data_IF_137592361002
#
_entry.id   IF_137592361002
#
_cell.length_a   1.000
_cell.length_b   1.000
_cell.length_c   1.000
_cell.angle_alpha   90.00
_cell.angle_beta   90.00
_cell.angle_gamma   90.00
#
_symmetry.space_group_name_H-M   'P 1'
#
loop_
_entity.id
_entity.type
_entity.pdbx_description
1 polymer ?
#
# COMPACT_ATOMS: atom_id res chain seq x y z
N UNK A 1 -0.90 -31.91 -3.67
CA UNK A 1 -1.77 -30.57 -4.12
C UNK A 1 -1.28 -29.36 -3.09
N UNK A 2 -0.68 -28.81 -3.37
CA UNK A 2 -0.32 -27.44 -2.73
C UNK A 2 -0.91 -26.07 -3.72
N UNK A 3 -1.63 -25.65 -4.54
CA UNK A 3 -1.82 -25.44 -5.47
C UNK A 3 -2.68 -23.66 -4.95
N UNK A 4 -3.43 -24.07 -4.00
CA UNK A 4 -4.50 -22.88 -3.65
C UNK A 4 -4.16 -21.59 -2.68
N UNK A 5 -2.91 -21.46 -2.02
CA UNK A 5 -2.49 -20.68 -0.87
C UNK A 5 -1.79 -19.48 -1.30
N UNK A 6 -1.47 -19.47 -2.87
CA UNK A 6 -0.27 -18.84 -3.83
C UNK A 6 -1.09 -17.83 -4.68
N UNK A 7 -2.01 -18.47 -5.70
CA UNK A 7 -3.07 -18.14 -6.71
C UNK A 7 -4.48 -16.94 -6.17
N UNK A 8 -5.21 -17.35 -5.12
CA UNK A 8 -5.72 -16.69 -4.60
C UNK A 8 -5.88 -15.72 -3.90
N UNK A 9 -4.45 -15.51 -2.92
CA UNK A 9 -4.03 -14.85 -1.99
C UNK A 9 -3.88 -14.05 -3.23
N UNK A 10 -2.80 -13.91 -3.94
CA UNK A 10 -2.52 -13.28 -4.92
C UNK A 10 -3.56 -12.40 -5.69
N UNK A 11 -4.74 -12.90 -6.10
CA UNK A 11 -5.89 -12.38 -6.63
C UNK A 11 -6.47 -11.33 -5.96
N UNK A 12 -6.83 -12.02 -4.33
CA UNK A 12 -7.15 -10.87 -3.33
C UNK A 12 -6.49 -9.86 -2.87
N UNK A 13 -5.14 -10.15 -3.04
CA UNK A 13 -4.29 -8.94 -2.78
C UNK A 13 -4.41 -8.04 -3.57
N UNK A 14 -4.46 -8.47 -5.23
CA UNK A 14 -4.53 -7.08 -6.17
C UNK A 14 -6.35 -6.24 -6.16
N UNK A 15 -7.07 -7.52 -5.99
CA UNK A 15 -8.61 -6.67 -5.83
C UNK A 15 -8.34 -5.75 -4.49
N UNK A 16 -7.88 -6.17 -3.28
CA UNK A 16 -7.73 -4.84 -2.45
C UNK A 16 -6.85 -3.99 -3.16
N UNK A 17 -5.76 -4.16 -3.37
CA UNK A 17 -4.92 -3.02 -3.89
C UNK A 17 -5.45 -1.87 -5.37
N UNK A 18 -6.31 -2.42 -5.65
CA UNK A 18 -7.36 -1.77 -6.70
C UNK A 18 -8.66 -0.97 -6.00
N UNK A 19 -9.29 -1.89 -5.29
CA UNK A 19 -10.75 -1.54 -4.47
C UNK A 19 -10.30 -0.18 -3.07
N UNK A 20 -8.83 -0.56 -2.57
CA UNK A 20 -9.10 0.27 -1.66
C UNK A 20 -8.17 1.15 -1.73
N UNK A 21 -6.58 1.10 -2.62
CA UNK A 21 -5.65 2.64 -3.23
C UNK A 21 -5.60 2.41 -4.57
N UNK A 22 -6.52 2.33 -5.29
CA UNK A 22 -6.61 2.63 -6.95
C UNK A 22 -5.24 2.12 -7.24
N UNK A 23 -4.44 1.14 -7.05
CA UNK A 23 -3.47 0.71 -7.75
C UNK A 23 -4.24 -0.31 -8.27
N UNK A 24 -3.66 0.09 -9.51
CA UNK A 24 -4.08 -1.80 -10.39
C UNK A 24 -2.78 -2.80 -11.06
N UNK A 25 -2.71 -3.17 -10.86
CA UNK A 25 -1.80 -4.27 -11.19
C UNK A 25 -1.60 -5.58 -12.41
N UNK A 26 -0.97 -5.84 -13.49
CA UNK A 26 -1.14 -7.33 -13.75
C UNK A 26 -0.78 -8.14 -12.99
N UNK A 27 -1.63 -9.81 -13.34
CA UNK A 27 -0.41 -10.60 -12.57
C UNK A 27 0.59 -11.28 -13.11
N UNK A 28 0.89 -10.65 -14.12
CA UNK A 28 2.68 -11.17 -14.63
C UNK A 28 3.66 -10.55 -13.87
N UNK A 29 3.10 -9.01 -13.50
CA UNK A 29 3.76 -8.21 -12.66
C UNK A 29 4.95 -8.36 -11.41
N UNK A 30 5.22 -9.42 -11.79
CA UNK A 30 5.66 -9.96 -9.65
C UNK A 30 6.65 -9.07 -9.16
N UNK A 31 7.12 -8.38 -9.80
CA UNK A 31 8.21 -7.69 -9.05
C UNK A 31 7.72 -6.49 -8.47
N UNK A 32 6.78 -5.81 -9.03
CA UNK A 32 5.86 -4.61 -8.46
C UNK A 32 4.56 -5.45 -7.70
N UNK A 33 4.26 -6.81 -7.76
CA UNK A 33 3.62 -7.29 -6.72
C UNK A 33 4.11 -7.47 -4.95
N UNK A 34 5.55 -7.56 -5.90
CA UNK A 34 6.16 -7.53 -4.03
C UNK A 34 6.43 -6.42 -3.70
N UNK A 35 6.78 -5.86 -4.81
CA UNK A 35 7.43 -4.23 -4.14
C UNK A 35 6.02 -3.57 -3.46
N UNK A 36 4.66 -3.76 -3.88
CA UNK A 36 3.45 -3.48 -3.68
C UNK A 36 3.14 -3.93 -2.01
N UNK A 37 3.34 -5.49 -2.04
CA UNK A 37 3.54 -6.16 -0.57
C UNK A 37 4.34 -5.16 0.26
N UNK A 38 5.85 -5.30 -0.01
CA UNK A 38 6.65 -4.24 0.66
C UNK A 38 6.25 -2.92 1.11
N UNK A 39 4.90 -2.19 0.30
CA UNK A 39 4.67 -0.48 0.83
C UNK A 39 3.33 -0.74 1.29
N UNK A 40 3.09 -1.69 2.03
CA UNK A 40 2.11 -1.63 3.21
C UNK A 40 2.16 -1.59 4.49
N UNK A 41 1.95 -0.20 4.79
CA UNK A 41 2.25 -0.54 6.43
C UNK A 41 0.73 -0.51 7.31
N UNK A 42 0.71 -0.96 8.71
CA UNK A 42 -0.72 -1.33 8.98
C UNK A 42 -0.14 -0.82 10.49
N UNK A 43 -1.43 0.14 10.80
CA UNK A 43 -1.51 0.81 12.01
C UNK A 43 -2.76 0.42 13.05
N UNK A 44 -2.51 0.08 14.27
CA UNK A 44 -3.54 -0.10 15.05
C UNK A 44 -4.56 1.37 14.87
N UNK A 45 -4.04 2.64 14.88
CA UNK A 45 -4.71 3.75 15.26
C UNK A 45 -4.22 5.22 14.59
N UNK A 46 -4.98 6.18 14.03
CA UNK A 46 -4.57 7.22 13.44
C UNK A 46 -3.44 7.83 14.20
N UNK A 47 -3.65 7.66 15.65
CA UNK A 47 -2.82 8.23 15.89
C UNK A 47 -0.83 7.35 15.70
N UNK A 48 -0.89 6.36 15.40
CA UNK A 48 -0.02 5.90 15.56
C UNK A 48 0.81 5.89 13.96
N UNK A 49 -0.68 6.00 13.44
CA UNK A 49 -0.24 6.51 11.74
C UNK A 49 0.70 7.82 11.81
N UNK A 50 0.04 8.82 12.60
CA UNK A 50 0.75 9.93 12.51
C UNK A 50 1.89 10.17 13.43
N UNK A 51 2.47 9.22 14.18
CA UNK A 51 3.94 9.02 14.73
C UNK A 51 5.05 8.47 14.25
N UNK A 52 4.56 7.83 13.29
CA UNK A 52 4.98 6.82 12.06
C UNK A 52 5.47 7.58 10.77
N UNK A 53 4.52 8.62 10.75
CA UNK A 53 4.67 9.25 8.67
C UNK A 53 4.74 10.55 9.16
N UNK A 54 4.86 11.05 9.99
CA UNK A 54 4.33 12.46 10.39
C UNK A 54 3.47 13.49 9.65
N UNK A 55 2.10 12.52 8.91
CA UNK A 55 1.76 13.28 7.98
C UNK A 55 1.12 14.46 8.61
N UNK A 56 0.29 14.82 9.79
CA UNK A 56 -0.53 15.26 10.28
C UNK A 56 0.12 16.49 10.10
N UNK A 57 1.76 16.37 10.89
CA UNK A 57 2.86 17.62 10.87
C UNK A 57 2.62 18.24 9.50
N UNK A 58 2.91 17.20 8.52
CA UNK A 58 3.14 17.88 6.41
C UNK A 58 1.55 18.41 6.45
N UNK A 59 0.69 17.90 6.85
CA UNK A 59 -0.77 18.06 6.30
C UNK A 59 -1.74 17.76 6.96
N UNK A 60 -2.09 19.24 8.27
CA UNK A 60 -2.68 19.68 8.79
C UNK A 60 -4.13 19.97 8.73
N UNK A 61 -4.24 20.21 7.55
CA UNK A 61 -5.55 20.40 7.05
C UNK A 61 -6.26 18.93 6.12
N UNK A 62 -5.44 18.06 6.23
CA UNK A 62 -5.69 16.86 5.74
C UNK A 62 -5.54 15.79 6.62
N UNK A 63 -5.65 15.99 7.60
CA UNK A 63 -5.55 15.26 9.25
C UNK A 63 -6.72 15.18 9.40
N UNK A 64 -7.91 15.07 9.16
CA UNK A 64 -9.26 14.38 9.65
C UNK A 64 -9.56 12.63 9.15
N UNK A 65 -10.05 11.98 10.51
CA UNK A 65 -10.01 10.40 9.84
C UNK A 65 -11.09 10.48 8.53
N UNK A 66 -12.23 11.17 8.37
CA UNK A 66 -13.00 11.03 7.45
C UNK A 66 -12.43 11.47 6.18
N UNK A 67 -11.30 12.63 5.91
CA UNK A 67 -10.56 12.91 5.28
C UNK A 67 -9.24 11.90 4.34
N UNK A 68 -8.79 11.87 5.69
CA UNK A 68 -7.56 9.83 5.04
C UNK A 68 -8.46 8.68 4.61
N UNK A 69 -9.61 8.41 5.06
CA UNK A 69 -10.74 7.48 4.44
C UNK A 69 -11.28 7.71 3.21
N UNK A 70 -11.75 8.89 2.92
CA UNK A 70 -12.54 9.10 1.67
C UNK A 70 -11.43 9.10 0.38
N UNK A 71 -10.52 10.21 0.82
CA UNK A 71 -9.32 10.45 -0.25
C UNK A 71 -8.73 8.94 -0.16
N UNK A 72 -8.68 7.59 0.18
CA UNK A 72 -8.13 6.55 0.46
C UNK A 72 -6.81 6.79 0.10
N UNK A 73 -6.24 7.29 1.44
CA UNK A 73 -4.80 7.61 2.29
C UNK A 73 -5.07 6.36 3.39
N UNK A 74 -5.96 6.13 3.75
CA UNK A 74 -5.86 4.80 4.93
C UNK A 74 -7.03 4.08 4.30
N UNK A 75 -7.65 2.92 4.68
CA UNK A 75 -8.31 1.85 4.36
C UNK A 75 -8.85 1.04 5.86
N UNK A 76 -9.34 1.05 5.97
CA UNK A 76 -10.05 0.17 7.46
C UNK A 76 -10.29 -1.15 6.87
N UNK A 77 -9.32 -2.36 7.86
CA UNK A 77 -9.77 -3.82 6.97
C UNK A 77 -9.01 -4.81 8.13
N UNK A 78 -10.51 -5.18 8.12
CA UNK A 78 -10.38 -6.23 9.61
C UNK A 78 -10.10 -5.12 10.85
N UNK A 79 -10.60 -4.05 10.93
CA UNK A 79 -10.49 -2.93 12.56
C UNK A 79 -8.60 -2.69 12.50
N UNK A 80 -8.12 -2.72 11.40
CA UNK A 80 -6.85 -2.36 11.22
C UNK A 80 -6.65 -0.65 10.52
N UNK A 81 -6.12 -0.40 10.74
CA UNK A 81 -5.42 0.73 8.96
C UNK A 81 -4.55 0.87 8.34
N UNK A 82 -4.82 0.03 7.41
CA UNK A 82 -3.68 0.08 6.40
C UNK A 82 -3.59 1.04 5.33
N UNK A 83 -2.12 1.79 5.26
CA UNK A 83 -1.58 2.45 4.31
C UNK A 83 -0.96 1.71 3.35
N UNK A 84 -0.96 2.48 2.18
CA UNK A 84 -0.34 2.30 0.84
C UNK A 84 0.82 3.06 0.90
N UNK A 85 2.08 2.84 1.09
CA UNK A 85 3.40 4.07 0.74
C UNK A 85 3.97 4.15 -0.31
N UNK A 86 2.87 4.66 -1.69
CA UNK A 86 3.02 5.32 -2.97
C UNK A 86 4.40 5.56 -2.90
N UNK A 87 4.71 6.55 -2.48
CA UNK A 87 6.52 6.67 -2.35
C UNK A 87 7.70 5.49 -1.87
N UNK A 88 7.62 4.76 -1.41
CA UNK A 88 7.99 3.25 -1.29
C UNK A 88 7.85 2.76 -2.44
N UNK A 89 7.03 2.36 -3.24
CA UNK A 89 6.26 1.86 -4.23
C UNK A 89 7.17 2.05 -5.65
N UNK A 90 6.95 3.59 -5.64
CA UNK A 90 7.10 4.29 -6.55
C UNK A 90 9.17 4.56 -6.99
N UNK A 91 9.41 4.21 -5.49
CA UNK A 91 11.30 4.75 -5.15
C UNK A 91 11.52 2.90 -5.69
N UNK A 92 10.88 1.89 -5.25
CA UNK A 92 11.16 0.44 -5.39
C UNK A 92 10.92 0.19 -6.91
N UNK A 93 10.16 0.92 -7.77
CA UNK A 93 9.70 0.49 -8.92
C UNK A 93 10.91 1.02 -10.03
N UNK A 94 11.24 2.34 -9.81
CA UNK A 94 12.01 3.20 -10.27
C UNK A 94 13.74 2.36 -10.09
N UNK A 95 13.79 2.03 -8.64
CA UNK A 95 15.35 0.88 -8.66
C UNK A 95 15.42 0.05 -9.64
N UNK A 96 14.19 -0.80 -9.67
CA UNK A 96 14.39 -1.84 -10.13
C UNK A 96 14.30 -1.77 -11.79
N UNK A 97 13.58 -0.82 -12.06
CA UNK A 97 14.06 0.01 -13.65
C UNK A 97 14.95 0.42 -14.46
N UNK A 98 16.27 0.94 -13.34
CA UNK A 98 17.44 1.13 -13.68
C UNK A 98 18.26 0.20 -14.35
N UNK A 99 18.91 -0.76 -15.43
CA UNK A 99 19.77 -1.17 -15.80
C UNK A 99 21.00 -0.92 -14.43
N UNK A 100 21.66 -1.76 -13.72
CA UNK A 100 23.23 -1.05 -13.42
C UNK A 100 24.18 -0.87 -14.33
N UNK A 101 24.20 0.26 -14.37
CA UNK A 101 25.34 0.76 -14.96
C UNK A 101 26.60 0.73 -13.74
N UNK A 102 27.04 -0.46 -14.14
CA UNK A 102 28.38 -0.39 -13.56
C UNK A 102 29.63 0.10 -14.48
#
# INVERSE_FOLDING_TARGET
MKFTESILVKYTFLELLEREFGIQLREDETEKIELAKQSIEIYDSVEEFYEATGWQRDNPEESGREYLLAHRILAEIQGKLWYFSRIRYEDGVKKAGKPDCT
#
